data_IF_797497361720
#
_entry.id   IF_797497361720
#
_cell.length_a   1.000
_cell.length_b   1.000
_cell.length_c   1.000
_cell.angle_alpha   90.00
_cell.angle_beta   90.00
_cell.angle_gamma   90.00
#
_symmetry.space_group_name_H-M   'P 1'
#
loop_
_entity.id
_entity.type
_entity.pdbx_description
1 polymer ?
#
# COMPACT_ATOMS: atom_id res chain seq x y z
N UNK A 1 -0.92 17.92 -6.35
CA UNK A 1 -1.22 18.11 -5.42
C UNK A 1 -0.28 16.43 -4.29
N UNK A 2 0.60 16.85 -3.23
CA UNK A 2 0.90 15.87 -2.89
C UNK A 2 0.77 15.36 -1.43
N UNK A 3 0.73 14.25 -0.82
CA UNK A 3 0.21 13.71 0.42
C UNK A 3 0.64 12.78 0.87
N UNK A 4 1.09 12.49 1.96
CA UNK A 4 1.61 11.30 2.67
C UNK A 4 0.45 10.10 3.53
N UNK A 5 1.14 8.71 2.46
CA UNK A 5 -0.10 7.78 2.78
C UNK A 5 0.63 6.31 3.30
N UNK A 6 -0.21 5.40 4.21
CA UNK A 6 0.72 4.40 4.80
C UNK A 6 0.36 3.50 3.49
N UNK A 7 1.35 2.59 3.44
CA UNK A 7 1.04 1.56 2.36
C UNK A 7 1.48 0.16 2.43
N UNK A 8 1.22 -1.20 2.83
CA UNK A 8 1.49 -2.31 2.89
C UNK A 8 2.40 -2.44 1.56
N UNK A 9 3.64 -2.38 1.62
CA UNK A 9 4.10 -2.60 -0.09
C UNK A 9 4.75 -4.00 -0.38
N UNK A 10 4.87 -4.83 -0.87
CA UNK A 10 4.80 -6.33 -1.21
C UNK A 10 6.18 -6.37 -1.63
N UNK A 11 6.36 -5.11 -2.84
CA UNK A 11 7.38 -4.78 -3.43
C UNK A 11 7.60 -3.85 -4.94
N UNK A 12 8.73 -3.92 -4.77
CA UNK A 12 8.69 -2.82 -6.33
C UNK A 12 9.54 -3.33 -7.44
N UNK A 13 9.56 -2.63 -8.35
CA UNK A 13 9.95 -3.01 -9.60
C UNK A 13 10.44 -1.98 -10.78
N UNK A 14 11.24 -1.89 -11.85
CA UNK A 14 11.53 -1.50 -12.85
C UNK A 14 10.75 -2.21 -14.16
N UNK A 15 10.32 -1.61 -14.94
CA UNK A 15 10.12 -1.56 -15.98
C UNK A 15 10.92 -0.67 -17.59
N UNK A 16 11.07 -1.02 -18.13
CA UNK A 16 10.80 -0.52 -19.74
C UNK A 16 10.03 -0.73 -21.03
N UNK A 17 9.31 0.18 -21.40
CA UNK A 17 8.68 0.08 -22.04
C UNK A 17 8.34 0.94 -23.22
N UNK A 18 8.59 0.53 -24.57
CA UNK A 18 8.58 1.09 -25.65
C UNK A 18 9.71 2.77 -26.02
N UNK A 19 10.51 2.68 -25.36
CA UNK A 19 11.80 3.58 -25.35
C UNK A 19 11.38 4.45 -23.43
N UNK A 20 10.12 4.18 -23.04
CA UNK A 20 10.00 4.95 -22.05
C UNK A 20 10.11 3.74 -20.86
N UNK A 21 11.35 4.23 -20.04
CA UNK A 21 11.98 4.07 -18.67
C UNK A 21 10.67 4.41 -17.37
N UNK A 22 10.26 3.39 -16.11
CA UNK A 22 9.63 3.74 -15.11
C UNK A 22 9.73 2.59 -14.18
N UNK A 23 9.24 2.75 -12.75
CA UNK A 23 8.97 1.42 -11.48
C UNK A 23 7.52 1.45 -11.53
N UNK A 24 7.35 0.69 -10.28
CA UNK A 24 6.13 0.22 -10.17
C UNK A 24 6.19 -0.31 -8.53
N UNK A 25 5.33 0.37 -7.72
CA UNK A 25 5.39 -0.80 -6.24
C UNK A 25 3.69 -1.31 -6.16
N UNK A 26 3.54 -2.37 -5.72
CA UNK A 26 2.80 -3.21 -5.49
C UNK A 26 2.49 -3.37 -4.33
N UNK A 27 1.39 -2.41 -3.84
CA UNK A 27 0.64 -2.35 -2.43
C UNK A 27 -0.36 -3.09 -2.61
N UNK A 28 -0.86 -3.71 -1.12
CA UNK A 28 -2.04 -4.65 -0.71
C UNK A 28 -2.50 -3.29 0.37
N UNK A 29 -3.92 -3.18 0.04
CA UNK A 29 -4.98 -2.84 0.48
C UNK A 29 -6.09 -3.81 1.31
N UNK A 30 -6.14 -3.98 2.32
CA UNK A 30 -7.87 -5.01 3.00
C UNK A 30 -8.46 -4.45 2.32
N UNK A 31 -9.18 -5.71 1.71
CA UNK A 31 -11.09 -6.29 0.90
C UNK A 31 -11.62 -5.34 2.37
N UNK A 32 -12.15 -4.52 2.95
CA UNK A 32 -13.14 -3.69 3.65
C UNK A 32 -14.52 -4.32 3.08
N UNK A 33 -15.19 -4.97 4.02
CA UNK A 33 -16.57 -4.65 4.15
C UNK A 33 -17.14 -5.07 2.89
N UNK A 34 -17.01 -5.93 1.49
CA UNK A 34 -17.48 -6.61 0.93
C UNK A 34 -17.48 -8.49 1.29
N UNK A 35 -18.73 -8.98 1.73
CA UNK A 35 -19.15 -10.13 1.93
C UNK A 35 -19.29 -11.16 0.79
N UNK A 36 -18.41 -10.68 -0.49
CA UNK A 36 -18.25 -11.48 -1.61
C UNK A 36 -16.57 -11.54 -1.96
N UNK A 37 -15.95 -10.59 -1.07
CA UNK A 37 -14.51 -10.83 -1.58
C UNK A 37 -13.52 -10.85 -0.44
N UNK A 38 -12.42 -12.13 -0.26
CA UNK A 38 -11.62 -12.89 0.27
C UNK A 38 -10.53 -12.28 0.07
N UNK A 39 -9.48 -11.87 1.13
CA UNK A 39 -8.22 -11.75 0.70
C UNK A 39 -8.32 -9.81 0.67
N UNK A 40 -6.73 -9.13 0.09
CA UNK A 40 -6.92 -8.27 0.07
C UNK A 40 -6.21 -7.80 -1.46
N UNK A 41 -6.94 -6.29 -1.55
CA UNK A 41 -6.95 -5.88 -3.17
C UNK A 41 -5.19 -5.57 -3.30
N UNK A 42 -4.68 -5.84 -4.25
CA UNK A 42 -3.55 -5.93 -4.76
C UNK A 42 -3.41 -4.34 -6.04
N UNK A 43 -2.73 -3.39 -5.85
CA UNK A 43 -3.30 -2.19 -6.44
C UNK A 43 -0.69 -2.26 -7.03
N UNK A 44 -1.38 -1.83 -8.21
CA UNK A 44 -0.22 -1.14 -8.79
C UNK A 44 0.18 0.46 -8.93
N UNK A 45 1.29 0.83 -8.27
CA UNK A 45 1.41 2.13 -8.27
C UNK A 45 2.24 2.86 -9.09
N UNK A 46 2.19 3.72 -9.74
CA UNK A 46 3.64 4.11 -10.72
C UNK A 46 4.36 4.60 -9.73
N UNK A 47 5.61 5.22 -10.05
CA UNK A 47 6.79 5.40 -9.11
C UNK A 47 8.32 5.73 -10.06
N UNK A 48 9.11 6.94 -9.53
CA UNK A 48 10.80 6.86 -10.24
C UNK A 48 11.25 5.57 -10.70
N UNK A 49 11.70 5.86 -11.67
CA UNK A 49 12.98 4.65 -11.91
C UNK A 49 13.75 4.49 -10.80
N UNK A 50 14.34 5.58 -10.70
CA UNK A 50 15.79 5.76 -9.28
C UNK A 50 15.09 5.25 -8.03
N UNK A 51 13.73 4.56 -7.56
CA UNK A 51 13.16 5.20 -6.52
C UNK A 51 13.27 3.07 -6.38
N UNK A 52 13.54 2.69 -6.86
CA UNK A 52 14.09 1.00 -6.91
C UNK A 52 15.30 0.99 -5.91
N UNK A 53 16.50 1.93 -6.46
CA UNK A 53 17.27 2.20 -6.06
C UNK A 53 17.35 2.22 -4.68
N UNK A 54 16.77 3.52 -4.40
CA UNK A 54 16.40 3.67 -2.88
C UNK A 54 16.35 2.52 -2.11
N UNK A 55 15.36 1.64 -2.40
CA UNK A 55 15.03 0.88 -1.52
C UNK A 55 15.43 -0.12 -1.60
N UNK A 56 16.53 -0.09 -2.00
CA UNK A 56 17.35 -1.89 -1.86
C UNK A 56 17.50 -1.86 -1.12
N UNK A 57 17.47 -3.34 -0.11
CA UNK A 57 17.96 -3.44 0.91
C UNK A 57 16.94 -3.01 2.22
N UNK A 58 15.61 -2.62 1.86
CA UNK A 58 14.68 -2.10 3.02
C UNK A 58 14.06 -3.51 3.14
N UNK A 59 13.22 -3.88 4.36
CA UNK A 59 12.49 -5.04 4.49
C UNK A 59 11.40 -4.84 3.71
N UNK A 60 11.10 -6.08 2.50
CA UNK A 60 10.07 -5.90 2.33
C UNK A 60 9.75 -7.34 2.18
N UNK A 61 8.51 -8.08 1.91
CA UNK A 61 7.15 -6.94 2.13
C UNK A 61 7.21 -5.98 3.52
N UNK A 62 6.47 -5.04 4.09
CA UNK A 62 6.41 -4.10 5.11
C UNK A 62 4.86 -2.84 4.72
N UNK A 63 5.01 -2.58 5.59
CA UNK A 63 4.58 -1.18 5.95
C UNK A 63 5.73 0.05 5.79
N UNK A 64 5.21 1.00 4.83
CA UNK A 64 5.88 1.80 4.39
C UNK A 64 4.92 3.45 4.22
N UNK A 65 5.27 4.87 4.96
CA UNK A 65 4.84 5.79 4.75
C UNK A 65 5.33 6.34 3.70
N UNK A 66 4.71 6.28 2.62
CA UNK A 66 5.17 6.98 1.07
C UNK A 66 4.13 8.42 1.20
N UNK A 67 5.19 8.87 0.44
CA UNK A 67 4.86 10.16 -0.49
C UNK A 67 4.16 9.87 -1.54
N UNK A 68 2.72 10.34 -1.92
CA UNK A 68 2.07 10.46 -3.18
C UNK A 68 1.93 11.57 -3.64
N UNK A 69 1.85 12.03 -5.39
CA UNK A 69 1.18 12.97 -5.71
C UNK A 69 -0.02 12.37 -6.76
N UNK A 70 -0.89 12.93 -6.65
CA UNK A 70 -2.25 12.56 -7.66
C UNK A 70 -1.90 13.47 -8.85
N UNK A 71 -2.11 12.55 -9.97
CA UNK A 71 -1.83 13.04 -11.07
C UNK A 71 -3.30 12.41 -12.84
N UNK A 72 -2.77 13.13 -13.24
CA UNK A 72 -3.89 12.75 -14.25
C UNK A 72 -3.17 11.61 -15.25
N UNK A 73 -4.40 10.50 -14.78
CA UNK A 73 -4.13 9.37 -15.60
C UNK A 73 -4.50 9.21 -16.98
N UNK A 74 -4.52 7.60 -17.30
CA UNK A 74 -4.81 7.03 -18.89
C UNK A 74 -6.61 7.63 -18.87
N UNK A 75 -7.10 8.31 -20.00
CA UNK A 75 -8.45 8.20 -20.09
C UNK A 75 -8.99 9.24 -19.19
N UNK A 76 -8.47 10.10 -18.58
CA UNK A 76 -8.72 10.96 -17.58
C UNK A 76 -9.35 10.43 -16.10
N UNK A 77 -8.32 9.57 -15.99
CA UNK A 77 -8.67 9.03 -14.35
C UNK A 77 -7.45 9.92 -13.88
N UNK A 78 -7.83 9.47 -12.58
CA UNK A 78 -6.63 10.01 -11.83
C UNK A 78 -6.15 8.99 -11.13
N UNK A 79 -4.64 8.98 -11.30
CA UNK A 79 -3.87 7.88 -11.09
C UNK A 79 -2.72 8.52 -9.86
N UNK A 80 -2.37 7.44 -8.71
CA UNK A 80 -1.08 7.66 -7.62
C UNK A 80 -0.07 7.88 -8.26
N UNK A 81 0.74 8.63 -7.81
CA UNK A 81 2.29 8.23 -7.64
C UNK A 81 3.15 8.62 -7.25
N UNK A 82 3.47 7.25 -7.06
CA UNK A 82 4.66 7.00 -5.34
C UNK A 82 5.82 7.60 -5.69
N UNK A 83 6.24 9.15 -4.84
CA UNK A 83 7.11 9.82 -4.94
C UNK A 83 8.85 9.50 -3.99
N UNK A 84 8.14 8.99 -2.80
CA UNK A 84 9.29 8.77 -1.84
C UNK A 84 8.68 7.15 -1.15
N UNK A 85 9.24 6.14 -0.61
CA UNK A 85 8.68 5.08 0.71
C UNK A 85 10.05 5.37 1.24
N UNK A 86 8.97 4.99 2.77
CA UNK A 86 10.06 5.00 3.97
C UNK A 86 9.46 4.12 5.13
N UNK A 87 10.02 3.30 5.22
CA UNK A 87 9.77 2.55 6.53
C UNK A 87 8.92 2.88 7.52
N UNK A 88 7.57 2.35 7.86
CA UNK A 88 6.94 2.96 8.55
C UNK A 88 7.37 2.73 10.19
N UNK A 89 7.02 3.65 11.26
CA UNK A 89 7.27 3.81 12.36
C UNK A 89 6.20 2.85 12.88
N UNK A 90 6.76 1.52 13.28
CA UNK A 90 5.78 0.64 13.92
C UNK A 90 4.32 1.36 14.46
N UNK A 91 4.58 2.71 15.10
CA UNK A 91 3.76 3.32 15.80
C UNK A 91 2.44 3.84 15.08
N UNK A 92 2.57 3.70 13.48
CA UNK A 92 1.88 4.24 12.46
C UNK A 92 1.18 3.44 11.93
N UNK A 93 1.07 2.12 12.26
CA UNK A 93 -0.43 1.71 12.02
C UNK A 93 -1.93 2.05 11.71
N UNK A 94 -2.68 2.79 10.55
CA UNK A 94 -3.95 2.65 10.63
C UNK A 94 -4.30 1.53 12.00
N UNK A 95 -4.88 1.94 13.48
CA UNK A 95 -5.71 1.29 13.99
C UNK A 95 -6.34 0.15 12.72
N UNK A 96 -7.02 -0.79 12.68
CA UNK A 96 -7.87 -2.00 12.36
C UNK A 96 -8.86 -1.18 13.51
N UNK A 97 -9.97 -0.54 13.17
CA UNK A 97 -10.33 -0.08 14.44
C UNK A 97 -11.00 -1.67 14.87
N UNK A 98 -11.53 -0.90 16.36
CA UNK A 98 -11.84 -2.18 17.42
C UNK A 98 -13.35 -2.56 16.77
N UNK A 99 -13.64 -3.68 16.11
CA UNK A 99 -14.85 -3.77 15.86
C UNK A 99 -15.34 -5.30 15.92
N UNK A 100 -14.51 -6.93 16.47
CA UNK A 100 -14.15 -7.93 16.43
C UNK A 100 -13.94 -8.07 17.78
N UNK A 101 -14.17 -7.70 18.79
CA UNK A 101 -14.17 -8.54 19.86
C UNK A 101 -15.38 -9.77 19.58
N UNK A 102 -14.92 -11.47 19.64
CA UNK A 102 -15.55 -12.22 19.47
C UNK A 102 -16.08 -12.19 20.56
N UNK A 103 -17.19 -12.24 21.02
CA UNK A 103 -18.24 -12.24 21.81
C UNK A 103 -17.62 -13.05 23.00
N UNK A 104 -17.77 -12.57 24.11
CA UNK A 104 -17.25 -13.09 25.80
C UNK A 104 -18.30 -14.40 25.78
N UNK A 105 -17.47 -15.49 25.56
CA UNK A 105 -18.49 -16.47 26.02
C UNK A 105 -18.72 -16.53 27.64
N UNK A 106 -19.99 -17.15 27.81
CA UNK A 106 -20.33 -16.69 29.44
C UNK A 106 -19.80 -18.33 30.24
N UNK A 107 -18.71 -18.02 30.97
CA UNK A 107 -18.59 -18.68 32.14
C UNK A 107 -19.50 -19.84 32.47
N UNK A 108 -19.20 -20.99 32.56
CA UNK A 108 -20.20 -22.52 33.00
C UNK A 108 -20.30 -22.02 34.26
N UNK A 109 -21.86 -21.74 34.95
CA UNK A 109 -22.68 -21.31 36.15
C UNK A 109 -21.95 -22.92 36.99
N UNK A 110 -21.37 -23.11 38.01
CA UNK A 110 -21.76 -23.80 39.01
C UNK A 110 -23.18 -24.74 39.73
#
# INVERSE_FOLDING_TARGET
MRQLMNFHVLGIKRYSVDGSEGASAYVMSPAEGDPNTVGAHVMKVPCPYALVDACRGMPMPGDFQAEVELRAGAQGKLALFVLSLNPANPKSQPNPQPGNQPPANPAPKP
#
